data_IF_502118968637
#
_entry.id   IF_502118968637
#
_cell.length_a   1.000
_cell.length_b   1.000
_cell.length_c   1.000
_cell.angle_alpha   90.00
_cell.angle_beta   90.00
_cell.angle_gamma   90.00
#
_symmetry.space_group_name_H-M   'P 1'
#
loop_
_entity.id
_entity.type
_entity.pdbx_description
1 polymer ?
#
# COMPACT_ATOMS: atom_id res chain seq x y z
N UNK A 1 3.18 15.01 -24.74
CA UNK A 1 1.19 15.08 -24.04
C UNK A 1 1.02 16.08 -24.98
N UNK A 2 -0.43 16.26 -25.22
CA UNK A 2 -0.80 17.42 -26.11
C UNK A 2 -0.99 18.30 -24.70
N UNK A 3 -0.71 20.06 -25.32
CA UNK A 3 -0.85 20.94 -23.90
C UNK A 3 -1.62 21.41 -22.92
N UNK A 4 -3.01 20.77 -23.87
CA UNK A 4 -4.33 20.63 -23.21
C UNK A 4 -4.54 19.42 -22.22
N UNK A 5 -3.81 18.17 -22.47
CA UNK A 5 -3.98 17.36 -21.35
C UNK A 5 -3.55 17.78 -20.15
N UNK A 6 -2.28 18.59 -19.81
CA UNK A 6 -1.53 18.87 -19.43
C UNK A 6 -1.85 20.31 -18.50
N UNK A 7 -2.55 21.05 -19.17
CA UNK A 7 -3.31 21.91 -18.15
C UNK A 7 -4.38 22.01 -18.00
N UNK A 8 -5.14 20.85 -18.04
CA UNK A 8 -6.47 19.92 -17.82
C UNK A 8 -6.10 19.80 -16.41
N UNK A 9 -4.95 19.03 -16.54
CA UNK A 9 -4.17 17.90 -15.53
C UNK A 9 -3.98 19.29 -13.98
N UNK A 10 -3.07 20.17 -14.71
CA UNK A 10 -2.79 20.97 -13.50
C UNK A 10 -4.04 21.84 -12.63
N UNK A 11 -5.16 21.91 -13.65
CA UNK A 11 -5.91 23.34 -13.20
C UNK A 11 -6.78 22.11 -12.18
N UNK A 12 -6.77 20.54 -12.17
CA UNK A 12 -7.90 19.53 -11.50
C UNK A 12 -7.01 19.52 -10.23
N UNK A 13 -5.82 19.68 -10.22
CA UNK A 13 -4.99 18.93 -9.01
C UNK A 13 -4.25 20.08 -8.25
N UNK A 14 -4.51 21.24 -7.87
CA UNK A 14 -3.52 22.14 -7.32
C UNK A 14 -3.26 22.02 -6.09
N UNK A 15 -4.07 21.34 -5.01
CA UNK A 15 -3.27 20.83 -4.04
C UNK A 15 -2.91 19.51 -4.09
N UNK A 16 -2.60 18.81 -5.18
CA UNK A 16 -1.52 17.77 -5.30
C UNK A 16 -0.15 18.27 -5.52
N UNK A 17 -0.04 19.39 -6.72
CA UNK A 17 0.98 19.93 -7.07
C UNK A 17 1.76 20.88 -6.27
N UNK A 18 1.53 21.61 -4.76
CA UNK A 18 1.66 22.22 -3.43
C UNK A 18 2.50 21.01 -3.20
N UNK A 19 1.67 19.67 -2.73
CA UNK A 19 2.31 18.98 -1.59
C UNK A 19 3.31 18.27 -2.45
N UNK A 20 3.57 17.92 -3.99
CA UNK A 20 4.60 17.36 -4.67
C UNK A 20 5.79 18.36 -4.52
N UNK A 21 5.66 19.93 -4.72
CA UNK A 21 6.97 20.58 -4.51
C UNK A 21 7.17 20.78 -3.28
N UNK A 22 6.26 20.72 -1.94
CA UNK A 22 6.96 20.29 -0.79
C UNK A 22 7.47 18.94 -0.83
N UNK A 23 6.94 17.94 -1.36
CA UNK A 23 7.75 16.31 -1.48
C UNK A 23 9.16 16.49 -2.00
N UNK A 24 9.03 17.36 -3.23
CA UNK A 24 10.46 17.87 -3.72
C UNK A 24 12.08 18.05 -3.13
N UNK A 25 11.50 18.88 -2.21
CA UNK A 25 12.18 19.45 -1.48
C UNK A 25 13.16 18.47 0.22
N UNK A 26 12.14 17.13 0.59
CA UNK A 26 12.24 16.43 1.24
C UNK A 26 12.95 15.28 0.81
N UNK A 27 12.27 14.49 0.07
CA UNK A 27 12.40 13.42 -0.97
C UNK A 27 13.49 13.56 -2.11
N UNK A 28 14.31 12.66 -2.71
CA UNK A 28 15.01 12.17 -4.09
C UNK A 28 13.55 11.97 -4.79
N UNK A 29 13.42 12.92 -5.97
CA UNK A 29 12.80 12.65 -6.50
C UNK A 29 11.24 12.97 -6.51
N UNK A 30 11.08 13.58 -5.12
CA UNK A 30 10.19 13.88 -4.53
C UNK A 30 9.40 12.94 -4.20
N UNK A 31 9.71 11.47 -3.99
CA UNK A 31 8.83 10.71 -4.16
C UNK A 31 9.75 9.65 -2.93
N UNK A 32 9.13 8.51 -2.36
CA UNK A 32 9.17 7.72 -1.26
C UNK A 32 9.50 6.14 -1.83
N UNK A 33 8.82 6.21 -3.04
CA UNK A 33 8.47 4.94 -4.18
C UNK A 33 8.45 4.91 -5.46
N UNK A 34 9.32 4.25 -6.28
CA UNK A 34 9.71 4.64 -7.60
C UNK A 34 8.16 4.87 -8.52
N UNK A 35 7.79 3.96 -8.32
CA UNK A 35 6.45 3.60 -9.02
C UNK A 35 5.39 4.58 -8.95
N UNK A 36 5.66 5.79 -7.90
CA UNK A 36 4.80 6.90 -8.05
C UNK A 36 5.60 7.99 -8.34
N UNK A 37 6.30 8.33 -8.99
CA UNK A 37 7.27 8.77 -10.11
C UNK A 37 5.94 9.34 -10.89
N UNK A 38 5.98 10.28 -11.55
CA UNK A 38 4.93 10.75 -12.43
C UNK A 38 5.02 12.23 -12.90
N UNK A 39 5.11 12.70 -13.93
CA UNK A 39 5.12 13.78 -14.81
C UNK A 39 3.62 14.54 -15.10
N UNK A 40 3.46 15.52 -14.98
CA UNK A 40 3.95 16.81 -14.41
C UNK A 40 4.07 16.83 -12.84
N UNK A 41 3.52 15.69 -12.16
CA UNK A 41 3.53 15.49 -10.69
C UNK A 41 2.11 14.48 -10.32
N UNK A 42 2.76 13.39 -9.39
CA UNK A 42 2.12 12.47 -8.95
C UNK A 42 0.55 13.55 -8.23
N UNK A 43 -0.78 12.67 -7.93
CA UNK A 43 -1.78 13.19 -7.40
C UNK A 43 -1.50 12.59 -6.18
N UNK A 44 -2.25 13.48 -4.87
CA UNK A 44 -2.24 12.65 -3.47
C UNK A 44 -3.22 12.16 -3.07
N UNK A 45 -3.75 11.24 -2.60
CA UNK A 45 -4.96 10.55 -2.02
C UNK A 45 -5.23 11.23 -0.61
N UNK A 46 -5.79 11.50 -0.68
CA UNK A 46 -6.57 11.64 1.04
C UNK A 46 -7.75 11.13 2.21
N UNK A 47 -8.05 9.90 1.10
CA UNK A 47 -9.11 8.66 1.24
C UNK A 47 -9.00 8.10 0.46
N UNK A 48 -9.60 6.37 0.94
CA UNK A 48 -9.89 5.31 -0.03
C UNK A 48 -10.43 4.78 0.86
N UNK A 49 -12.00 3.94 -0.07
CA UNK A 49 -12.98 3.00 0.74
C UNK A 49 -13.56 2.27 -0.83
N UNK A 50 -13.48 1.34 -0.57
CA UNK A 50 -14.23 -0.25 -1.27
C UNK A 50 -12.54 0.11 -2.35
N UNK A 51 -13.33 -0.10 -3.96
CA UNK A 51 -12.71 0.17 -5.03
C UNK A 51 -12.23 1.61 -6.11
N UNK A 52 -12.57 2.55 -5.19
CA UNK A 52 -12.70 3.97 -5.11
C UNK A 52 -11.47 4.88 -3.97
N UNK A 53 -11.00 5.97 -4.57
CA UNK A 53 -9.99 6.70 -3.74
C UNK A 53 -10.29 8.34 -4.33
N UNK A 54 -10.03 8.90 -3.25
CA UNK A 54 -10.31 10.71 -3.76
C UNK A 54 -9.19 11.08 -3.12
N UNK A 55 -8.48 12.23 -4.57
CA UNK A 55 -7.44 13.37 -3.92
C UNK A 55 -7.45 13.83 -3.17
N UNK A 56 -6.68 14.98 -2.64
CA UNK A 56 -6.11 16.24 -1.66
C UNK A 56 -7.49 17.59 -2.25
N UNK A 57 -7.87 17.41 -3.52
CA UNK A 57 -8.91 17.94 -4.55
C UNK A 57 -9.64 17.62 -4.92
N UNK A 58 -10.32 16.16 -3.87
CA UNK A 58 -11.83 16.07 -4.49
C UNK A 58 -11.69 15.24 -5.26
N UNK A 59 -11.13 14.84 -6.11
CA UNK A 59 -11.12 13.90 -7.76
C UNK A 59 -11.53 13.30 -7.12
N UNK A 60 -12.26 12.06 -7.77
CA UNK A 60 -12.68 10.76 -7.37
C UNK A 60 -12.12 9.75 -8.53
N UNK A 61 -11.65 9.11 -8.35
CA UNK A 61 -11.23 7.33 -8.96
C UNK A 61 -11.52 6.35 -8.76
N UNK A 62 -11.73 5.39 -10.10
CA UNK A 62 -11.69 4.02 -10.12
C UNK A 62 -10.34 3.38 -9.47
N UNK A 63 -10.38 3.02 -8.41
CA UNK A 63 -9.17 2.37 -8.41
C UNK A 63 -8.51 0.81 -8.78
N UNK A 64 -7.94 0.47 -9.83
CA UNK A 64 -8.09 -0.15 -11.12
C UNK A 64 -6.25 -1.36 -10.33
N UNK A 65 -5.32 0.23 -9.98
CA UNK A 65 -4.20 -0.33 -9.04
C UNK A 65 -4.21 -1.35 -7.44
N UNK A 66 -5.40 -1.04 -7.05
CA UNK A 66 -5.25 -1.90 -5.65
C UNK A 66 -4.00 -2.12 -4.81
N UNK A 67 -3.62 -1.45 -4.67
CA UNK A 67 -2.27 -1.66 -3.61
C UNK A 67 -1.25 -2.36 -4.20
N UNK A 68 -1.25 -2.34 -5.45
CA UNK A 68 -0.06 -3.12 -6.35
C UNK A 68 -0.77 -4.51 -6.33
N UNK A 69 -1.82 -4.84 -6.14
CA UNK A 69 -2.04 -6.20 -5.97
C UNK A 69 -2.16 -6.73 -4.67
N UNK A 70 -2.15 -5.90 -3.35
CA UNK A 70 -2.39 -6.25 -2.15
C UNK A 70 -3.74 -6.14 -1.46
N UNK A 71 -4.31 -4.98 -1.96
CA UNK A 71 -5.24 -4.76 -1.66
C UNK A 71 -7.01 -5.87 -2.27
N UNK A 72 -6.70 -6.65 -2.59
CA UNK A 72 -7.43 -7.61 -3.08
C UNK A 72 -9.14 -7.65 -2.63
N UNK A 73 -9.40 -7.21 -1.72
CA UNK A 73 -10.53 -6.80 -0.96
C UNK A 73 -10.77 -5.44 -1.12
N UNK A 74 -10.23 -4.46 -1.77
CA UNK A 74 -10.24 -3.12 -2.00
C UNK A 74 -9.95 -2.50 -0.31
N UNK A 75 -10.18 -0.72 -0.64
CA UNK A 75 -9.58 -0.11 0.53
C UNK A 75 -10.42 -0.31 1.69
N UNK A 76 -10.00 -0.67 2.99
CA UNK A 76 -11.02 -0.30 4.40
C UNK A 76 -11.98 -1.21 4.05
N UNK A 77 -11.88 -2.47 3.92
CA UNK A 77 -12.76 -3.87 4.21
C UNK A 77 -13.18 -3.76 5.44
N UNK A 78 -14.64 -3.98 5.58
CA UNK A 78 -14.96 -3.78 7.07
C UNK A 78 -14.07 -5.12 8.27
N UNK A 79 -14.52 -6.06 7.56
CA UNK A 79 -13.29 -7.54 8.44
C UNK A 79 -12.09 -6.80 8.97
N UNK A 80 -11.45 -6.62 7.53
CA UNK A 80 -10.16 -6.48 8.03
C UNK A 80 -9.92 -5.37 8.96
N UNK A 81 -10.38 -4.39 8.51
CA UNK A 81 -10.47 -2.89 9.57
C UNK A 81 -10.60 -3.31 11.27
N UNK A 82 -11.65 -4.32 11.17
CA UNK A 82 -12.02 -4.75 12.72
C UNK A 82 -11.23 -5.62 12.45
N UNK A 83 -10.50 -6.50 12.56
CA UNK A 83 -9.43 -7.77 12.86
C UNK A 83 -8.40 -6.73 13.18
N UNK A 84 -7.68 -5.73 12.59
CA UNK A 84 -6.46 -5.21 12.44
C UNK A 84 -6.74 -4.35 13.97
N UNK A 85 -7.73 -3.62 14.06
CA UNK A 85 -8.30 -2.70 15.73
C UNK A 85 -8.51 -3.84 16.70
N UNK A 86 -8.99 -4.63 16.54
CA UNK A 86 -8.85 -5.58 17.75
C UNK A 86 -7.79 -6.06 18.10
N UNK A 87 -6.85 -6.66 17.22
CA UNK A 87 -5.29 -6.49 17.25
C UNK A 87 -4.69 -5.57 17.99
N UNK A 88 -5.09 -4.27 17.62
CA UNK A 88 -4.30 -3.24 18.03
C UNK A 88 -4.43 -3.27 19.44
N UNK A 89 -5.66 -3.25 20.05
CA UNK A 89 -5.93 -3.04 21.56
C UNK A 89 -5.71 -4.13 22.54
N UNK A 90 -5.02 -5.31 21.80
CA UNK A 90 -3.80 -6.70 22.45
C UNK A 90 -2.55 -6.07 22.74
N UNK A 91 -2.42 -4.94 21.76
CA UNK A 91 -0.96 -4.11 21.44
C UNK A 91 0.03 -4.73 20.38
N UNK A 92 0.96 -3.87 19.71
CA UNK A 92 1.46 -3.82 18.61
C UNK A 92 2.82 -4.30 18.32
N UNK A 93 3.29 -4.55 19.96
CA UNK A 93 4.75 -5.52 20.03
C UNK A 93 5.13 -5.95 21.13
N UNK A 94 4.68 -7.44 21.57
CA UNK A 94 4.92 -8.31 22.89
C UNK A 94 6.21 -8.62 22.95
N UNK A 95 7.17 -8.23 22.76
CA UNK A 95 8.25 -9.25 22.49
C UNK A 95 8.57 -10.39 23.04
N UNK A 96 7.65 -11.44 22.46
CA UNK A 96 7.08 -13.06 22.91
C UNK A 96 6.49 -13.44 21.58
N UNK A 97 5.92 -14.89 21.58
CA UNK A 97 5.22 -15.26 20.40
C UNK A 97 3.70 -15.04 20.55
N UNK A 98 2.63 -14.95 19.87
CA UNK A 98 1.71 -15.01 20.15
C UNK A 98 0.71 -16.16 19.38
N UNK A 99 -0.82 -16.74 19.76
CA UNK A 99 -1.62 -17.27 19.05
C UNK A 99 -1.72 -17.08 17.82
N UNK A 100 -2.23 -16.13 17.12
CA UNK A 100 -2.05 -15.44 15.61
C UNK A 100 -1.40 -15.78 14.56
N UNK A 101 -0.01 -15.76 15.17
CA UNK A 101 0.88 -16.44 14.29
C UNK A 101 1.19 -17.63 13.86
N UNK A 102 0.48 -18.65 14.53
CA UNK A 102 0.50 -19.75 14.34
C UNK A 102 -1.09 -19.90 13.69
N UNK A 103 -2.09 -19.73 13.87
CA UNK A 103 -3.35 -19.55 13.05
C UNK A 103 -2.84 -19.09 11.75
N UNK A 104 -2.22 -17.76 11.55
CA UNK A 104 -1.69 -17.80 10.17
C UNK A 104 -0.63 -18.48 9.43
N UNK A 105 0.15 -19.40 10.33
CA UNK A 105 1.02 -19.76 9.69
C UNK A 105 -0.10 -21.12 8.55
N UNK A 106 -0.84 -22.11 9.77
CA UNK A 106 -1.44 -22.99 9.23
C UNK A 106 -2.37 -22.71 8.04
N UNK A 107 -3.22 -21.70 8.36
CA UNK A 107 -3.90 -21.14 6.73
C UNK A 107 -2.56 -21.28 5.44
N UNK A 108 -1.76 -20.17 5.60
CA UNK A 108 -0.18 -20.32 4.86
C UNK A 108 -0.32 -21.73 4.50
N UNK A 109 0.20 -22.67 5.19
CA UNK A 109 0.51 -24.40 4.84
C UNK A 109 -0.77 -25.28 4.30
N UNK A 110 -1.52 -24.23 4.61
CA UNK A 110 -3.16 -24.97 3.38
C UNK A 110 -3.01 -24.41 2.15
N UNK A 111 -3.21 -22.92 1.76
CA UNK A 111 -2.89 -22.11 1.02
C UNK A 111 -1.87 -22.85 -0.27
N UNK A 112 -0.35 -23.28 0.77
CA UNK A 112 0.75 -23.62 -0.63
C UNK A 112 1.08 -25.00 0.15
N UNK A 113 0.57 -26.28 -0.69
CA UNK A 113 0.94 -27.41 -0.16
C UNK A 113 2.27 -28.19 -0.68
N UNK A 114 2.50 -27.24 -1.03
CA UNK A 114 4.50 -27.92 -1.52
C UNK A 114 5.27 -27.12 -0.26
N UNK A 115 4.86 -26.22 0.83
CA UNK A 115 5.32 -25.94 1.88
C UNK A 115 5.46 -27.15 3.16
N UNK A 116 6.73 -27.39 3.47
CA UNK A 116 6.58 -28.29 5.05
C UNK A 116 6.32 -27.25 5.95
N UNK A 117 6.85 -26.09 6.10
CA UNK A 117 7.11 -24.99 7.55
C UNK A 117 7.40 -23.70 6.40
N UNK A 118 6.70 -22.46 7.03
CA UNK A 118 6.80 -20.96 6.72
C UNK A 118 7.38 -20.03 7.90
N UNK A 119 8.22 -18.98 7.22
CA UNK A 119 8.49 -18.00 7.89
C UNK A 119 8.19 -16.82 7.48
N UNK A 120 7.34 -16.03 8.33
CA UNK A 120 7.23 -14.57 7.60
C UNK A 120 8.34 -13.40 8.15
N UNK A 121 8.23 -12.53 7.01
CA UNK A 121 8.83 -11.54 6.58
C UNK A 121 8.25 -10.02 6.62
N UNK A 122 8.76 -9.19 6.67
CA UNK A 122 8.18 -7.50 6.72
C UNK A 122 7.70 -7.65 4.98
N UNK A 123 8.19 -7.68 3.97
CA UNK A 123 8.22 -7.88 2.62
C UNK A 123 8.06 -8.78 1.40
N UNK A 124 7.65 -9.10 0.44
CA UNK A 124 7.73 -9.47 -0.45
C UNK A 124 9.81 -9.69 -1.04
N UNK A 125 10.47 -8.42 -0.78
CA UNK A 125 11.87 -8.58 -1.15
C UNK A 125 12.86 -9.14 -0.07
N UNK A 126 12.31 -8.79 1.04
CA UNK A 126 12.99 -9.73 2.59
C UNK A 126 12.45 -10.95 1.94
N UNK A 127 11.38 -11.62 1.70
CA UNK A 127 11.35 -13.30 1.33
C UNK A 127 11.72 -13.51 0.40
N UNK A 128 11.88 -13.13 -0.76
CA UNK A 128 13.26 -13.30 -2.07
C UNK A 128 14.39 -13.71 -1.51
N UNK A 129 14.90 -12.65 -0.82
CA UNK A 129 16.45 -12.15 -0.42
C UNK A 129 16.82 -13.21 0.49
N UNK A 130 15.65 -13.94 1.77
CA UNK A 130 15.63 -14.89 2.36
C UNK A 130 15.92 -16.46 1.71
N UNK A 131 15.06 -16.74 0.32
CA UNK A 131 14.67 -17.76 -0.21
C UNK A 131 16.49 -18.02 -1.02
N UNK A 132 16.50 -16.79 -1.69
CA UNK A 132 18.29 -16.83 -2.22
C UNK A 132 19.16 -17.61 -0.88
N UNK A 133 19.09 -16.66 0.32
CA UNK A 133 20.26 -17.38 0.98
C UNK A 133 20.25 -18.52 1.98
N UNK A 134 19.07 -19.21 1.87
CA UNK A 134 18.78 -20.73 2.36
C UNK A 134 19.12 -21.63 0.82
N UNK A 135 18.82 -21.51 -0.58
CA UNK A 135 19.49 -22.37 -1.35
C UNK A 135 20.83 -22.57 -1.58
#
# INVERSE_FOLDING_TARGET
>A
MSGKILSDYEKLHPGSQALANRAAKLFPSGVTHDARSFFPFPIYVEKAIGGRKWDVDGNTYVDFIGGHGSLLLGHRHPEVMDAAGEASQRGTHFGSSHDLEIDWAELVLQLVPCAEKVRFTSSGTEATMMALRLA
#
